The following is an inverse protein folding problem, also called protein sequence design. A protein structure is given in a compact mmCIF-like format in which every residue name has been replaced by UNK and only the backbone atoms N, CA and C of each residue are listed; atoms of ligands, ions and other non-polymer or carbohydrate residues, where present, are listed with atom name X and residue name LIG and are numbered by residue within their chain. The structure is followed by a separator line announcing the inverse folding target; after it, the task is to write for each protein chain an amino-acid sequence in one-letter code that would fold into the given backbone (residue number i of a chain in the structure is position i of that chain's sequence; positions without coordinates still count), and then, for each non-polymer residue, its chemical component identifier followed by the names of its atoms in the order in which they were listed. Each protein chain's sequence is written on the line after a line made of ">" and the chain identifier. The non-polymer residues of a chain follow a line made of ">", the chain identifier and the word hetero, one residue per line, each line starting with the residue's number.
data_IF_252445668800
#
_entry.id   IF_252445668800
#
_cell.length_a   1.000
_cell.length_b   1.000
_cell.length_c   1.000
_cell.angle_alpha   90.00
_cell.angle_beta   90.00
_cell.angle_gamma   90.00
#
_symmetry.space_group_name_H-M   'P 1'
#
loop_
_entity.id
_entity.type
_entity.pdbx_description
1 polymer ?
#
# COMPACT_ATOMS: atom_id res chain seq x y z
N UNK A 1 6.89 6.37 -4.58
CA UNK A 1 6.85 7.86 -3.73
C UNK A 1 6.08 7.71 -2.31
N UNK A 2 4.53 7.07 -2.52
CA UNK A 2 3.61 6.96 -1.45
C UNK A 2 3.88 5.96 -0.81
N UNK A 3 4.36 4.88 -0.78
CA UNK A 3 5.02 3.37 -0.05
C UNK A 3 5.99 3.90 0.74
N UNK A 4 7.13 4.99 0.17
CA UNK A 4 8.01 5.05 0.91
C UNK A 4 8.08 6.28 2.23
N UNK A 5 6.82 6.74 1.43
CA UNK A 5 5.85 7.77 2.55
C UNK A 5 5.25 7.37 3.68
N UNK A 6 4.09 6.00 3.48
CA UNK A 6 4.03 5.70 3.87
C UNK A 6 4.58 4.77 5.39
N UNK A 7 6.06 4.29 5.23
CA UNK A 7 6.72 4.05 6.10
C UNK A 7 6.91 5.04 7.39
N UNK A 8 6.67 6.50 7.00
CA UNK A 8 6.70 7.17 8.30
C UNK A 8 5.59 7.57 9.38
N UNK A 9 4.37 7.15 9.17
CA UNK A 9 3.31 6.67 10.17
C UNK A 9 3.53 5.49 10.91
N UNK A 10 4.17 4.32 9.93
CA UNK A 10 4.18 2.63 10.70
C UNK A 10 5.54 2.67 11.18
N UNK A 11 6.44 3.84 11.19
CA UNK A 11 8.01 3.56 12.34
C UNK A 11 7.40 4.56 13.13
N UNK A 12 6.92 5.49 13.13
CA UNK A 12 6.44 6.32 14.63
C UNK A 12 5.49 5.20 15.26
N UNK A 13 4.38 4.16 14.93
CA UNK A 13 3.91 3.66 15.61
C UNK A 13 4.75 2.22 15.84
N UNK A 14 6.25 2.20 16.42
CA UNK A 14 6.65 1.29 16.16
C UNK A 14 6.58 0.15 15.40
N UNK A 15 6.41 0.35 14.31
CA UNK A 15 6.12 -0.84 13.76
C UNK A 15 7.68 -1.42 13.07
N UNK A 16 8.06 -2.83 12.88
CA UNK A 16 9.50 -2.96 12.04
C UNK A 16 8.78 -2.58 10.59
N UNK A 17 9.31 -2.04 9.57
CA UNK A 17 9.19 -1.74 8.37
C UNK A 17 10.07 -2.47 6.94
N UNK A 18 9.87 -2.63 6.26
CA UNK A 18 10.71 -3.52 5.38
C UNK A 18 10.16 -3.13 3.90
N UNK A 19 11.02 -2.10 3.29
CA UNK A 19 10.91 -1.95 1.77
C UNK A 19 11.21 -2.88 0.95
N UNK A 20 10.49 -3.09 -0.22
CA UNK A 20 11.16 -3.90 -1.62
C UNK A 20 10.69 -3.10 -3.20
N UNK A 21 11.06 -3.22 -3.55
CA UNK A 21 11.50 -3.41 -5.11
C UNK A 21 11.24 -3.83 -6.03
N UNK A 22 10.44 -4.39 -6.84
CA UNK A 22 10.17 -5.63 -7.94
C UNK A 22 10.71 -4.90 -9.18
N UNK A 23 11.01 -3.66 -9.59
CA UNK A 23 10.92 -3.58 -10.62
C UNK A 23 12.11 -2.85 -10.99
N UNK A 24 12.84 -2.11 -9.31
CA UNK A 24 14.23 -1.45 -9.84
C UNK A 24 15.02 -1.30 -8.42
N UNK A 25 15.84 -2.51 -8.99
CA UNK A 25 17.06 -2.56 -8.32
C UNK A 25 18.13 -1.25 -7.89
N UNK A 26 18.12 -0.08 -8.96
CA UNK A 26 18.80 0.71 -8.31
C UNK A 26 18.08 1.92 -7.50
N UNK A 27 16.60 1.77 -7.34
CA UNK A 27 15.92 2.61 -6.52
C UNK A 27 16.21 1.77 -5.08
N UNK A 28 15.91 0.76 -4.94
CA UNK A 28 16.44 -0.01 -3.69
C UNK A 28 18.15 0.54 -2.89
N UNK A 29 18.88 0.21 -4.20
CA UNK A 29 20.11 0.26 -3.90
C UNK A 29 20.62 1.93 -3.94
N UNK A 30 19.89 2.94 -4.61
CA UNK A 30 20.33 4.57 -3.67
C UNK A 30 19.34 4.38 -2.81
N UNK A 31 17.97 4.16 -2.16
CA UNK A 31 17.59 4.33 -0.77
C UNK A 31 18.40 3.40 0.33
N UNK A 32 19.05 2.51 -0.03
CA UNK A 32 20.28 1.86 1.12
C UNK A 32 21.34 2.71 1.09
N UNK A 33 21.59 3.20 0.94
CA UNK A 33 22.65 3.98 0.62
C UNK A 33 22.99 5.13 2.04
N UNK A 34 24.06 5.57 2.84
CA UNK A 34 24.19 5.81 4.12
C UNK A 34 23.33 7.02 4.29
N UNK A 35 22.76 8.00 3.42
CA UNK A 35 21.78 8.86 3.67
C UNK A 35 20.21 8.56 3.52
N UNK A 36 20.19 7.31 2.85
CA UNK A 36 18.58 7.30 2.58
C UNK A 36 18.05 8.19 2.16
N UNK A 37 18.47 9.02 0.83
CA UNK A 37 17.84 10.00 0.73
C UNK A 37 16.55 9.73 -0.71
N UNK A 38 15.80 9.95 -0.48
CA UNK A 38 14.66 9.96 -1.63
C UNK A 38 14.50 11.08 -2.27
N UNK A 39 14.97 11.25 -3.62
CA UNK A 39 14.59 12.52 -4.11
C UNK A 39 13.28 12.99 -4.79
N UNK A 40 12.01 11.85 -4.97
CA UNK A 40 10.99 12.10 -4.92
C UNK A 40 10.23 12.58 -4.07
N UNK A 41 10.28 12.73 -2.86
CA UNK A 41 10.01 13.27 -1.53
C UNK A 41 10.82 14.46 -0.86
N UNK A 42 12.28 14.33 -1.52
CA UNK A 42 12.94 15.40 -0.94
C UNK A 42 12.99 15.35 0.56
N UNK A 43 13.06 13.67 1.13
CA UNK A 43 13.51 13.82 2.66
C UNK A 43 14.35 12.64 2.93
N UNK A 44 15.55 12.54 3.92
CA UNK A 44 16.08 11.37 4.07
C UNK A 44 15.18 10.94 4.61
N UNK A 45 14.64 9.73 4.60
CA UNK A 45 14.32 7.96 4.68
C UNK A 45 14.52 7.72 6.22
N UNK A 46 13.88 7.54 7.48
CA UNK A 46 14.34 6.47 8.98
C UNK A 46 15.25 5.45 8.75
N UNK A 47 16.42 5.84 9.26
CA UNK A 47 17.74 4.71 9.48
C UNK A 47 17.13 3.62 10.17
N UNK A 48 15.65 3.55 10.87
CA UNK A 48 14.91 2.31 10.62
C UNK A 48 14.66 1.81 10.05
N UNK A 49 14.52 2.46 8.55
CA UNK A 49 13.76 1.69 7.96
C UNK A 49 14.83 0.31 7.25
N UNK A 50 14.31 -1.05 6.98
CA UNK A 50 14.85 -1.97 6.05
C UNK A 50 14.86 -2.10 4.74
N UNK A 51 15.96 -2.36 3.91
CA UNK A 51 15.82 -2.61 2.35
C UNK A 51 16.33 -4.48 2.26
N UNK A 52 15.01 -4.85 1.13
CA UNK A 52 15.82 -6.68 0.91
C UNK A 52 15.30 -6.32 -0.69
N UNK A 53 15.87 -6.82 -0.91
CA UNK A 53 15.46 -7.23 -2.68
C UNK A 53 14.12 -8.36 -2.90
N UNK A 54 13.58 -7.53 -3.52
CA UNK A 54 12.16 -8.62 -4.08
C UNK A 54 12.67 -9.52 -4.02
N UNK A 55 12.12 -10.50 -3.49
CA UNK A 55 12.22 -12.33 -4.03
C UNK A 55 11.18 -13.18 -3.60
N UNK A 56 10.81 -14.03 -3.64
CA UNK A 56 9.59 -14.99 -3.15
C UNK A 56 9.78 -15.60 -1.60
N UNK A 57 11.10 -15.51 -1.16
CA UNK A 57 11.57 -15.71 0.10
C UNK A 57 11.03 -14.67 1.05
N UNK A 58 11.39 -13.82 0.14
CA UNK A 58 10.67 -12.27 1.12
C UNK A 58 9.79 -12.48 1.67
N UNK A 59 8.51 -12.53 0.89
CA UNK A 59 7.14 -12.85 0.38
C UNK A 59 6.43 -14.12 1.74
N UNK A 60 7.53 -14.87 1.79
CA UNK A 60 7.17 -16.29 2.67
C UNK A 60 7.58 -15.94 3.96
N UNK A 61 8.41 -14.66 4.48
CA UNK A 61 8.36 -14.48 5.85
C UNK A 61 7.72 -13.93 6.62
N UNK A 62 7.40 -14.47 7.56
CA UNK A 62 6.24 -13.44 8.38
C UNK A 62 6.03 -12.04 8.43
N UNK A 63 5.63 -12.08 8.07
CA UNK A 63 4.41 -10.11 8.18
C UNK A 63 3.44 -10.23 8.83
N UNK A 64 3.17 -9.49 9.42
CA UNK A 64 1.70 -9.31 9.87
C UNK A 64 0.98 -8.64 8.95
N UNK A 65 1.52 -7.70 8.16
CA UNK A 65 1.02 -7.06 7.36
C UNK A 65 1.95 -7.18 5.90
N UNK A 66 1.07 -6.84 4.59
CA UNK A 66 1.61 -6.85 3.21
C UNK A 66 1.33 -5.40 2.66
N UNK A 67 1.82 -4.59 2.30
CA UNK A 67 1.52 -2.89 2.16
C UNK A 67 1.68 -3.14 0.18
N UNK A 68 0.61 -2.64 -0.73
CA UNK A 68 0.89 -3.04 -1.76
C UNK A 68 0.73 -0.94 -2.14
N UNK A 69 2.01 -0.90 -2.60
CA UNK A 69 2.16 0.59 -3.42
C UNK A 69 2.84 0.96 -4.69
N UNK A 70 2.40 -0.15 -5.04
CA UNK A 70 2.96 -0.03 -6.79
C UNK A 70 2.01 0.75 -7.74
N UNK A 71 2.52 0.94 -8.83
CA UNK A 71 1.28 1.62 -9.90
C UNK A 71 0.31 0.96 -10.29
N UNK A 72 -0.49 0.98 -10.71
CA UNK A 72 -1.91 0.26 -11.76
C UNK A 72 -0.70 -0.78 -12.37
N UNK A 73 -0.42 -1.00 -12.98
CA UNK A 73 0.38 -1.99 -14.36
C UNK A 73 1.23 -2.98 -13.18
N UNK A 74 1.64 -2.48 -11.77
CA UNK A 74 2.39 -3.54 -11.73
C UNK A 74 1.46 -4.75 -10.14
N UNK A 75 0.17 -4.21 -10.27
CA UNK A 75 -0.56 -5.03 -9.94
C UNK A 75 -0.79 -6.29 -10.06
N UNK A 76 -0.96 -6.41 -11.31
CA UNK A 76 -0.78 -8.23 -11.61
C UNK A 76 0.37 -9.02 -11.94
N UNK A 77 1.44 -8.01 -11.96
CA UNK A 77 2.74 -8.93 -11.59
C UNK A 77 2.62 -9.24 -9.87
N UNK A 78 2.21 -8.62 -9.18
CA UNK A 78 2.17 -8.97 -7.63
C UNK A 78 1.28 -10.26 -7.23
N UNK A 79 0.17 -9.60 -7.73
CA UNK A 79 -1.48 -10.35 -7.94
C UNK A 79 -0.76 -11.80 -8.38
N UNK A 80 -0.08 -12.53 -9.14
CA UNK A 80 0.77 -13.78 -9.40
C UNK A 80 1.60 -14.32 -8.71
N UNK A 81 2.29 -13.07 -8.03
CA UNK A 81 3.45 -13.84 -7.13
C UNK A 81 2.97 -14.20 -5.97
N UNK A 82 1.62 -13.57 -5.18
CA UNK A 82 1.07 -13.78 -3.88
C UNK A 82 0.21 -15.42 -4.43
N UNK A 83 -0.31 -14.95 -5.85
CA UNK A 83 -1.25 -16.30 -5.91
C UNK A 83 -0.41 -17.59 -5.28
N UNK A 84 0.87 -17.57 -6.45
CA UNK A 84 1.54 -18.38 -6.29
C UNK A 84 2.20 -19.09 -5.23
N UNK A 85 2.54 -18.21 -4.40
CA UNK A 85 2.96 -18.40 -2.85
C UNK A 85 1.98 -18.78 -2.01
N UNK A 86 0.85 -18.71 -2.14
CA UNK A 86 -0.15 -18.94 -1.40
C UNK A 86 -0.29 -18.10 0.03
N UNK A 87 0.11 -16.97 -0.64
CA UNK A 87 0.44 -16.22 0.82
C UNK A 87 -1.06 -15.54 1.92
N UNK A 88 -0.68 -15.89 3.02
CA UNK A 88 -2.04 -15.69 3.82
C UNK A 88 -2.19 -14.66 5.01
N UNK A 89 -0.77 -14.03 4.85
CA UNK A 89 -0.61 -12.63 5.06
C UNK A 89 -1.65 -11.58 4.90
N UNK A 90 -2.01 -10.72 5.99
CA UNK A 90 -3.40 -9.75 5.74
C UNK A 90 -2.97 -8.93 4.04
N UNK A 91 -3.15 -8.29 3.26
CA UNK A 91 -2.72 -7.18 2.40
C UNK A 91 -3.90 -5.75 2.74
N UNK A 92 -2.92 -5.25 2.52
CA UNK A 92 -3.19 -3.53 2.56
C UNK A 92 -2.84 -2.66 1.28
N UNK A 93 -3.75 -2.36 0.90
CA UNK A 93 -3.45 -1.90 -1.10
C UNK A 93 -3.65 -0.08 -0.83
N UNK A 94 -2.60 0.35 -1.14
CA UNK A 94 -2.62 1.81 -1.56
C UNK A 94 -2.55 2.25 -2.99
N UNK A 95 -2.43 1.37 -3.61
CA UNK A 95 -2.54 1.79 -5.13
C UNK A 95 -3.88 2.28 -6.06
N UNK A 96 -4.30 3.33 -6.70
CA UNK A 96 -5.27 4.34 -6.70
C UNK A 96 -5.37 3.78 -8.60
N UNK A 97 -6.49 3.54 -9.14
CA UNK A 97 -7.00 3.38 -10.14
C UNK A 97 -8.40 2.27 -10.19
N UNK A 98 -8.76 1.72 -11.47
CA UNK A 98 -10.26 1.24 -11.97
C UNK A 98 -9.03 0.26 -13.06
N UNK A 99 -9.11 -0.73 -13.22
CA UNK A 99 -9.35 -1.75 -14.66
C UNK A 99 -10.06 -2.29 -15.45
N UNK A 100 -9.94 -1.55 -16.76
CA UNK A 100 -10.83 -2.50 -17.74
C UNK A 100 -10.19 -3.84 -17.87
N UNK A 101 -11.31 -4.66 -17.78
CA UNK A 101 -10.90 -5.98 -18.16
C UNK A 101 -11.94 -6.19 -19.73
N UNK A 102 -10.75 -6.70 -20.58
CA UNK A 102 -11.24 -6.86 -21.81
C UNK A 102 -12.17 -7.85 -22.51
N UNK A 103 -11.96 -8.86 -21.51
CA UNK A 103 -12.74 -10.30 -21.80
C UNK A 103 -14.35 -10.27 -21.03
N UNK A 104 -14.48 -9.58 -20.16
CA UNK A 104 -15.84 -9.39 -19.95
C UNK A 104 -16.26 -7.99 -19.72
N UNK A 105 -15.89 -7.22 -20.63
CA UNK A 105 -15.77 -5.80 -20.73
C UNK A 105 -16.60 -5.11 -19.42
N UNK A 106 -15.95 -5.20 -18.19
CA UNK A 106 -16.54 -4.52 -16.91
C UNK A 106 -15.05 -3.88 -16.59
N UNK A 107 -15.77 -2.73 -16.01
CA UNK A 107 -14.39 -1.96 -15.07
C UNK A 107 -14.70 -2.77 -13.92
N UNK A 108 -13.20 -3.22 -13.14
CA UNK A 108 -12.87 -3.88 -11.49
C UNK A 108 -11.82 -2.77 -10.88
N UNK A 109 -12.44 -2.66 -9.37
CA UNK A 109 -11.70 -2.03 -8.47
C UNK A 109 -10.29 -3.01 -8.34
N UNK A 110 -9.30 -2.13 -8.02
CA UNK A 110 -8.05 -3.45 -7.72
C UNK A 110 -8.15 -4.07 -6.49
N UNK A 111 -9.39 -3.85 -5.46
CA UNK A 111 -9.42 -4.75 -4.70
C UNK A 111 -10.01 -6.23 -5.43
N UNK A 112 -11.56 -5.80 -6.76
CA UNK A 112 -11.87 -6.79 -7.06
C UNK A 112 -11.14 -7.98 -7.71
N UNK A 113 -10.28 -7.10 -8.76
CA UNK A 113 -8.95 -7.79 -9.07
C UNK A 113 -8.42 -8.50 -8.44
N UNK A 114 -7.51 -8.44 -6.98
CA UNK A 114 -6.46 -9.08 -6.78
C UNK A 114 -7.88 -10.35 -6.19
N UNK A 115 -8.84 -10.26 -5.74
CA UNK A 115 -9.75 -10.83 -5.17
C UNK A 115 -10.45 -12.25 -6.12
N UNK A 116 -10.85 -11.88 -7.23
CA UNK A 116 -11.37 -12.75 -8.79
C UNK A 116 -10.64 -13.27 -9.28
N UNK A 117 -9.56 -12.52 -9.45
CA UNK A 117 -8.10 -13.37 -10.37
C UNK A 117 -7.41 -13.96 -9.88
N UNK A 118 -7.05 -13.27 -8.38
CA UNK A 118 -5.73 -13.65 -8.06
C UNK A 118 -5.74 -14.65 -6.71
N UNK A 119 -7.65 -14.55 -6.76
CA UNK A 119 -7.91 -15.48 -5.67
C UNK A 119 -6.86 -14.82 -3.73
N UNK A 120 -6.87 -13.50 -3.66
CA UNK A 120 -6.33 -13.35 -2.74
C UNK A 120 -7.40 -13.17 -1.60
N UNK A 121 -7.20 -13.85 -0.03
CA UNK A 121 -8.32 -13.70 0.87
C UNK A 121 -9.08 -12.44 1.51
N UNK A 122 -7.56 -11.86 2.03
CA UNK A 122 -7.75 -10.94 2.95
C UNK A 122 -7.38 -9.45 2.15
N UNK A 123 -7.61 -8.77 1.90
CA UNK A 123 -7.38 -7.59 1.08
C UNK A 123 -8.25 -6.26 1.94
N UNK A 124 -7.52 -5.51 2.57
CA UNK A 124 -7.87 -3.96 2.94
C UNK A 124 -7.35 -2.89 2.22
N UNK A 125 -7.81 -1.55 1.37
CA UNK A 125 -7.62 -0.68 1.17
C UNK A 125 -7.48 0.35 1.82
N UNK A 126 -6.41 1.10 1.42
CA UNK A 126 -6.44 2.47 2.25
C UNK A 126 -6.55 3.75 1.24
N UNK A 127 -7.60 4.33 1.47
CA UNK A 127 -7.63 5.55 0.34
C UNK A 127 -7.71 6.79 1.23
N UNK A 128 -7.99 8.52 0.49
CA UNK A 128 -8.22 9.44 1.37
C UNK A 128 -7.20 10.39 0.32
N UNK A 129 -7.41 12.05 0.38
CA UNK A 129 -6.79 12.76 0.17
C UNK A 129 -5.27 13.42 0.54
N UNK A 130 -4.67 12.04 0.34
CA UNK A 130 -3.31 12.42 1.13
C UNK A 130 -2.30 11.67 -0.01
N UNK A 131 -1.15 12.94 0.04
CA UNK A 131 -0.58 13.30 -1.20
C UNK A 131 1.15 12.57 -0.15
N UNK A 132 1.86 12.01 -1.35
CA UNK A 132 3.51 11.34 -0.69
C UNK A 132 3.95 12.43 0.29
N UNK A 133 3.99 13.69 -0.54
CA UNK A 133 4.92 14.77 0.35
C UNK A 133 4.39 15.31 0.96
N UNK A 134 3.19 15.02 1.23
CA UNK A 134 2.47 16.07 2.63
C UNK A 134 2.98 14.78 3.54
N UNK A 135 2.69 13.70 3.53
CA UNK A 135 2.39 12.72 4.74
C UNK A 135 3.82 12.23 4.45
N UNK A 136 4.89 12.55 3.96
CA UNK A 136 6.42 12.57 4.58
C UNK A 136 7.23 13.48 5.21
N UNK A 137 6.35 14.98 5.28
CA UNK A 137 6.62 15.45 6.13
C UNK A 137 5.47 16.11 7.33
N UNK A 138 4.71 14.96 7.51
CA UNK A 138 3.53 14.38 8.93
C UNK A 138 2.95 15.85 8.55
N UNK A 139 2.92 16.29 7.56
CA UNK A 139 1.10 17.25 7.22
C UNK A 139 0.02 16.73 7.75
N UNK A 140 -0.80 17.26 8.44
CA UNK A 140 -2.05 16.58 8.61
C UNK A 140 -3.17 16.39 7.73
N UNK A 141 -3.15 14.75 7.64
CA UNK A 141 -4.78 14.09 6.91
C UNK A 141 -5.31 12.95 7.53
N UNK A 142 -5.99 12.99 6.93
CA UNK A 142 -7.19 11.47 7.23
C UNK A 142 -7.16 10.83 5.89
N UNK A 143 -7.43 9.70 6.16
CA UNK A 143 -7.58 8.39 5.47
C UNK A 143 -8.67 7.39 5.43
N UNK A 144 -9.63 6.53 5.20
CA UNK A 144 -10.02 5.57 4.96
C UNK A 144 -9.11 4.25 5.02
N UNK A 145 -9.56 3.30 5.69
CA UNK A 145 -9.20 2.09 5.76
C UNK A 145 -10.36 1.48 5.67
N UNK A 146 -10.42 0.41 4.53
CA UNK A 146 -11.28 0.11 4.23
C UNK A 146 -10.93 -1.48 4.34
N UNK A 147 -12.01 -2.34 4.85
CA UNK A 147 -12.12 -4.14 4.99
C UNK A 147 -13.47 -4.52 4.82
N UNK A 148 -13.78 -5.79 4.64
CA UNK A 148 -14.69 -6.56 4.39
C UNK A 148 -15.07 -7.00 6.00
N UNK A 149 -13.84 -7.01 6.87
CA UNK A 149 -14.03 -7.13 7.81
C UNK A 149 -13.45 -6.28 8.74
N UNK A 150 -13.99 -5.28 9.16
CA UNK A 150 -14.16 -3.89 10.16
C UNK A 150 -13.13 -4.53 11.31
N UNK A 151 -12.74 -5.35 11.94
CA UNK A 151 -11.71 -5.43 12.94
C UNK A 151 -10.37 -5.69 12.20
N UNK A 152 -10.23 -6.18 10.95
CA UNK A 152 -8.54 -6.25 10.14
C UNK A 152 -8.60 -4.25 10.03
N UNK A 153 -9.38 -3.58 9.12
CA UNK A 153 -9.65 -2.45 9.16
C UNK A 153 -9.04 -1.70 10.57
N UNK A 154 -9.43 -1.83 11.70
CA UNK A 154 -8.90 -1.21 12.91
C UNK A 154 -7.52 -1.79 13.31
N UNK A 155 -7.16 -2.91 13.30
CA UNK A 155 -5.79 -3.69 13.72
C UNK A 155 -4.93 -2.61 12.78
N UNK A 156 -5.18 -2.60 11.17
CA UNK A 156 -4.32 -1.51 10.27
C UNK A 156 -4.35 -0.31 10.75
N UNK A 157 -5.07 0.09 11.22
CA UNK A 157 -5.69 1.95 11.84
C UNK A 157 -4.80 1.74 13.28
N UNK A 158 -4.67 0.68 13.72
CA UNK A 158 -3.92 1.16 14.93
C UNK A 158 -2.27 0.66 14.42
N UNK A 159 -1.60 0.35 13.52
CA UNK A 159 -0.61 0.30 13.20
C UNK A 159 0.15 1.61 12.13
N UNK A 160 -0.76 2.49 11.73
CA UNK A 160 -0.33 3.26 10.86
C UNK A 160 -0.88 4.99 11.74
N UNK A 161 -2.27 5.08 12.67
CA UNK A 161 -2.59 6.13 13.00
C UNK A 161 -1.60 6.89 13.78
N UNK A 162 -1.60 8.12 13.93
CA UNK A 162 -0.30 9.36 14.58
C UNK A 162 -1.64 10.57 14.58
N UNK A 163 -0.89 11.08 15.12
CA UNK A 163 -1.43 12.80 15.60
C UNK A 163 -1.80 13.34 14.14
N UNK A 164 -1.16 13.16 13.26
CA UNK A 164 -1.47 13.69 11.94
C UNK A 164 -2.10 12.86 10.84
N UNK A 165 -1.75 11.80 11.35
CA UNK A 165 -2.17 10.86 10.01
C UNK A 165 -3.62 9.73 10.31
N UNK A 166 -4.84 10.47 10.36
CA UNK A 166 -5.61 9.80 10.87
C UNK A 166 -6.47 8.67 10.28
N UNK A 167 -6.72 7.36 10.49
CA UNK A 167 -7.58 6.30 10.16
C UNK A 167 -9.01 6.56 10.55
N UNK A 168 -9.82 6.39 9.66
CA UNK A 168 -11.58 6.06 9.69
C UNK A 168 -11.87 5.04 9.49
N UNK A 169 -12.76 4.12 9.15
CA UNK A 169 -12.90 2.57 9.14
C UNK A 169 -14.20 2.69 8.49
N UNK A 170 -14.44 1.76 7.20
CA UNK A 170 -15.26 1.31 6.28
C UNK A 170 -15.54 -0.14 6.27
N UNK A 171 -17.02 -0.30 5.44
CA UNK A 171 -16.86 -2.20 5.13
C UNK A 171 -17.18 -1.79 3.79
N UNK A 172 -17.16 -0.63 3.23
CA UNK A 172 -17.04 -0.45 1.47
C UNK A 172 -15.84 -0.70 0.80
N UNK A 173 -15.37 -1.48 0.93
CA UNK A 173 -14.35 -1.70 0.05
C UNK A 173 -14.52 -0.50 -1.22
N UNK A 174 -15.70 -0.46 -2.36
CA UNK A 174 -15.77 -0.62 -3.29
C UNK A 174 -16.17 0.78 -3.90
N UNK A 175 -17.51 1.39 -2.81
CA UNK A 175 -17.13 2.62 -2.64
C UNK A 175 -15.93 3.59 -2.72
N UNK A 176 -15.15 3.06 -1.54
CA UNK A 176 -13.96 4.00 -0.86
C UNK A 176 -13.19 3.79 -2.21
N UNK A 177 -13.08 2.64 -3.12
CA UNK A 177 -12.34 2.69 -4.33
C UNK A 177 -12.50 3.44 -5.15
N UNK A 178 -13.86 3.43 -5.41
CA UNK A 178 -14.62 4.29 -6.82
C UNK A 178 -14.14 5.61 -6.58
N UNK A 179 -14.36 6.47 -5.26
CA UNK A 179 -14.45 7.73 -5.04
C UNK A 179 -13.50 7.84 -5.21
N UNK A 180 -12.24 7.53 -4.90
CA UNK A 180 -10.55 7.52 -4.50
C UNK A 180 -10.55 7.64 -6.14
N UNK A 181 -10.88 7.03 -6.85
CA UNK A 181 -10.09 6.99 -9.02
C UNK A 181 -10.73 8.26 -9.21
N UNK A 182 -12.09 8.35 -9.03
CA UNK A 182 -12.68 9.93 -9.37
C UNK A 182 -12.98 10.95 -9.21
N UNK A 183 -12.07 10.97 -7.31
CA UNK A 183 -11.92 12.49 -7.11
C UNK A 183 -11.47 13.49 -7.62
N UNK A 184 -10.56 13.01 -8.71
CA UNK A 184 -10.16 14.17 -9.49
C UNK A 184 -11.15 14.76 -10.46
N UNK A 185 -12.21 14.58 -10.91
CA UNK A 185 -13.55 15.19 -11.53
C UNK A 185 -13.93 15.88 -10.82
N UNK A 186 -13.81 16.08 -9.28
CA UNK A 186 -14.45 17.09 -7.93
C UNK A 186 -13.34 17.67 -7.56
N UNK A 187 -12.51 17.83 -7.83
CA UNK A 187 -11.11 18.64 -7.47
C UNK A 187 -10.86 19.71 -8.23
#
# INVERSE_FOLDING_TARGET
>A
AMGSAFTVPCLENNNSVTITEPYSKVFIRNLSSKNKYHSALKINLSKKLRFKKFSDNLLREKFDLIVIALSLSGIDYIGNQLRNLNIKTPILVLTKGLKYEKKTKKILTISEQLKKIYKIPDISILKGPCLAKELARKNQTSVIVASKNINSARRIGKMISTKYYLAEFSKDIIGVEVCSAIKNIYS
#
